data_IF_123247976011
#
_entry.id   IF_123247976011
#
_cell.length_a   1.000
_cell.length_b   1.000
_cell.length_c   1.000
_cell.angle_alpha   90.00
_cell.angle_beta   90.00
_cell.angle_gamma   90.00
#
_symmetry.space_group_name_H-M   'P 1'
#
loop_
_entity.id
_entity.type
_entity.pdbx_description
1 polymer ?
#
# COMPACT_ATOMS: atom_id res chain seq x y z
N UNK A 1 -13.68 18.22 -17.16
CA UNK A 1 -12.31 19.15 -17.76
C UNK A 1 -11.37 18.41 -17.63
N UNK A 2 -10.95 18.74 -19.17
CA UNK A 2 -9.64 17.88 -19.07
C UNK A 2 -8.49 19.17 -19.15
N UNK A 3 -7.90 19.91 -18.76
CA UNK A 3 -6.78 19.83 -18.16
C UNK A 3 -5.72 19.74 -19.33
N UNK A 4 -5.50 20.06 -20.45
CA UNK A 4 -4.19 19.96 -21.39
C UNK A 4 -3.52 20.80 -21.46
N UNK A 5 -2.66 21.44 -20.70
CA UNK A 5 -1.82 22.31 -20.36
C UNK A 5 -0.80 22.19 -21.08
N UNK A 6 -0.23 22.67 -22.09
CA UNK A 6 1.00 22.02 -22.92
C UNK A 6 2.13 22.27 -22.14
N UNK A 7 2.40 21.36 -21.12
CA UNK A 7 3.48 20.78 -19.68
C UNK A 7 4.20 19.88 -20.45
N UNK A 8 5.41 19.95 -20.67
CA UNK A 8 6.70 18.71 -20.66
C UNK A 8 6.71 18.33 -19.45
N UNK A 9 6.84 16.96 -19.02
CA UNK A 9 7.33 16.44 -17.99
C UNK A 9 7.96 15.63 -18.14
N UNK A 10 9.06 15.03 -16.99
CA UNK A 10 9.28 13.94 -16.72
C UNK A 10 9.36 12.69 -15.24
N UNK A 11 9.26 11.59 -15.96
CA UNK A 11 9.36 10.94 -14.50
C UNK A 11 10.81 10.21 -14.59
N UNK A 12 11.05 10.33 -13.50
CA UNK A 12 12.07 10.00 -13.07
C UNK A 12 12.04 9.09 -12.11
N UNK A 13 12.12 7.77 -11.80
CA UNK A 13 12.15 6.78 -10.75
C UNK A 13 13.05 5.76 -10.50
N UNK A 14 13.09 5.24 -9.31
CA UNK A 14 14.53 4.09 -9.49
C UNK A 14 13.78 2.88 -8.67
N UNK A 15 12.25 2.76 -9.02
CA UNK A 15 11.51 1.23 -8.36
C UNK A 15 12.05 -0.14 -9.00
N UNK A 16 12.08 -1.02 -8.12
CA UNK A 16 12.73 -2.53 -8.36
C UNK A 16 11.16 -3.00 -7.65
N UNK A 17 11.40 -3.40 -9.45
CA UNK A 17 9.53 -4.19 -9.38
C UNK A 17 9.87 -5.77 -8.46
N UNK A 18 11.42 -5.85 -8.08
CA UNK A 18 11.26 -7.58 -7.42
C UNK A 18 11.30 -6.99 -5.40
N UNK A 19 11.13 -6.36 -5.12
CA UNK A 19 11.08 -5.77 -3.83
C UNK A 19 9.77 -5.29 -3.37
N UNK A 20 9.39 -6.33 -2.33
CA UNK A 20 8.12 -5.59 -1.55
C UNK A 20 7.78 -4.81 -1.21
N UNK A 21 6.19 -3.93 -1.58
CA UNK A 21 5.65 -3.00 -0.82
C UNK A 21 4.81 -2.86 -0.07
N UNK A 22 5.01 -2.24 1.02
CA UNK A 22 3.36 -2.25 1.99
C UNK A 22 2.57 -0.97 1.37
N UNK A 23 1.31 -1.42 1.82
CA UNK A 23 0.36 -0.36 1.80
C UNK A 23 -0.88 -0.79 0.06
N UNK A 24 -0.90 -2.04 0.68
CA UNK A 24 -1.84 -2.74 -0.35
C UNK A 24 -3.11 -2.81 -0.44
N UNK A 25 -3.65 -2.17 0.79
CA UNK A 25 -5.40 -2.03 0.58
C UNK A 25 -5.15 -0.56 -0.50
N UNK A 26 -6.31 -0.94 -0.82
CA UNK A 26 -6.81 0.67 -1.41
C UNK A 26 -8.47 0.33 -1.32
N UNK A 27 -9.22 1.27 -1.06
CA UNK A 27 -10.49 1.77 -0.72
C UNK A 27 -11.45 2.10 -2.24
N UNK A 28 -12.40 1.52 -2.05
CA UNK A 28 -13.57 1.30 -3.40
C UNK A 28 -13.38 3.06 -3.86
N UNK A 29 -13.92 3.77 -2.99
CA UNK A 29 -13.41 4.87 -3.33
C UNK A 29 -12.18 5.76 -4.60
N UNK A 30 -11.13 5.16 -4.25
CA UNK A 30 -10.36 5.47 -4.93
C UNK A 30 -10.14 5.17 -6.77
N UNK A 31 -11.63 4.57 -6.79
CA UNK A 31 -11.88 4.36 -8.44
C UNK A 31 -11.86 5.39 -9.20
N UNK A 32 -12.80 6.27 -8.67
CA UNK A 32 -13.05 7.89 -9.27
C UNK A 32 -12.02 8.60 -9.19
N UNK A 33 -10.69 8.70 -8.39
CA UNK A 33 -9.57 8.92 -8.24
C UNK A 33 -9.01 8.61 -9.38
N UNK A 34 -8.71 7.37 -9.26
CA UNK A 34 -8.13 6.43 -10.57
C UNK A 34 -8.53 6.85 -12.21
N UNK A 35 -10.17 6.75 -12.49
CA UNK A 35 -10.84 6.99 -13.75
C UNK A 35 -10.22 8.54 -13.96
N UNK A 36 -9.98 9.16 -13.17
CA UNK A 36 -10.05 10.90 -13.63
C UNK A 36 -8.97 11.19 -14.42
N UNK A 37 -7.69 10.69 -13.70
CA UNK A 37 -6.38 10.97 -14.62
C UNK A 37 -6.22 9.91 -16.41
N UNK A 38 -7.20 8.57 -16.10
CA UNK A 38 -7.11 7.70 -17.08
C UNK A 38 -8.77 7.10 -16.67
N UNK A 39 -9.55 6.57 -17.59
CA UNK A 39 -10.10 5.09 -17.33
C UNK A 39 -9.91 4.19 -17.46
N UNK A 40 -8.91 4.06 -18.68
CA UNK A 40 -8.24 2.73 -18.81
C UNK A 40 -7.52 1.70 -17.34
N UNK A 41 -6.51 3.01 -16.66
CA UNK A 41 -6.24 2.37 -15.22
C UNK A 41 -7.32 1.72 -14.16
N UNK A 42 -8.80 2.21 -14.24
CA UNK A 42 -9.43 1.18 -13.56
C UNK A 42 -9.86 0.28 -13.98
N UNK A 43 -10.12 -0.19 -15.23
CA UNK A 43 -10.73 -0.94 -16.45
C UNK A 43 -9.80 -2.14 -15.94
N UNK A 44 -8.22 -1.31 -16.46
CA UNK A 44 -7.27 -2.30 -16.09
C UNK A 44 -7.31 -3.28 -14.63
N UNK A 45 -7.34 -2.68 -13.38
CA UNK A 45 -7.57 -2.78 -12.46
C UNK A 45 -8.63 -3.91 -12.21
N UNK A 46 -9.70 -4.00 -12.88
CA UNK A 46 -10.47 -5.17 -12.89
C UNK A 46 -10.25 -6.34 -13.83
N UNK A 47 -9.55 -6.19 -14.79
CA UNK A 47 -9.22 -7.11 -16.07
C UNK A 47 -8.22 -8.31 -14.81
N UNK A 48 -7.11 -7.36 -14.21
CA UNK A 48 -5.93 -8.04 -13.54
C UNK A 48 -6.36 -8.83 -11.66
N UNK A 49 -7.31 -8.22 -11.50
CA UNK A 49 -8.24 -8.71 -10.52
C UNK A 49 -8.83 -10.02 -11.19
N UNK A 50 -9.68 -10.03 -12.20
CA UNK A 50 -10.12 -11.10 -12.51
C UNK A 50 -9.35 -12.63 -13.39
N UNK A 51 -8.06 -12.09 -12.88
CA UNK A 51 -6.74 -12.89 -13.57
C UNK A 51 -6.08 -13.22 -12.12
N UNK A 52 -6.46 -12.30 -11.17
CA UNK A 52 -5.57 -12.91 -9.63
C UNK A 52 -4.23 -12.32 -9.26
N UNK A 53 -4.11 -11.51 -10.30
CA UNK A 53 -3.08 -10.10 -9.86
C UNK A 53 -3.06 -9.32 -8.65
N UNK A 54 -4.45 -9.10 -8.56
CA UNK A 54 -4.75 -8.35 -7.40
C UNK A 54 -5.95 -9.26 -6.54
N UNK A 55 -6.72 -8.62 -5.52
CA UNK A 55 -7.76 -9.35 -5.01
C UNK A 55 -9.04 -8.55 -4.71
N UNK A 56 -10.35 -8.25 -4.45
CA UNK A 56 -11.23 -7.54 -4.01
C UNK A 56 -11.11 -7.45 -2.54
N UNK A 57 -11.03 -6.40 -1.66
CA UNK A 57 -11.34 -6.36 -0.73
C UNK A 57 -12.90 -6.55 -0.32
N UNK A 58 -13.46 -7.58 0.22
CA UNK A 58 -14.97 -7.55 0.43
C UNK A 58 -15.44 -7.24 1.86
N UNK A 59 -14.92 -6.86 2.82
CA UNK A 59 -15.32 -5.96 3.84
C UNK A 59 -14.28 -5.62 4.89
N UNK A 60 -14.49 -4.27 5.18
CA UNK A 60 -13.17 -4.00 6.19
C UNK A 60 -13.87 -4.40 7.64
N UNK A 61 -12.83 -4.82 8.32
CA UNK A 61 -13.51 -5.05 9.81
C UNK A 61 -12.41 -4.91 10.73
N UNK A 62 -12.95 -4.40 12.21
CA UNK A 62 -12.15 -3.98 13.40
C UNK A 62 -12.86 -4.42 14.10
N UNK A 63 -11.79 -4.55 15.16
CA UNK A 63 -11.94 -5.05 17.07
C UNK A 63 -11.27 -3.38 17.16
N UNK A 64 -11.54 -2.51 17.40
CA UNK A 64 -10.99 -1.28 17.54
C UNK A 64 -11.76 -0.55 19.20
N UNK A 65 -12.58 -0.07 18.96
CA UNK A 65 -13.34 0.53 20.62
C UNK A 65 -14.33 -0.71 21.28
N UNK A 66 -13.79 -1.78 20.86
CA UNK A 66 -14.57 -3.13 21.46
C UNK A 66 -13.97 -4.43 21.18
N UNK A 67 -13.98 -5.22 21.72
CA UNK A 67 -13.76 -6.40 21.74
C UNK A 67 -13.87 -7.38 20.48
N UNK A 68 -15.39 -6.77 20.02
CA UNK A 68 -16.29 -7.52 19.33
C UNK A 68 -15.89 -7.05 17.83
N UNK A 69 -15.58 -8.04 16.66
CA UNK A 69 -15.25 -7.43 15.38
C UNK A 69 -16.74 -6.50 14.79
N UNK A 70 -15.98 -5.59 14.40
CA UNK A 70 -17.40 -4.71 13.89
C UNK A 70 -16.83 -5.08 12.34
N UNK A 71 -18.02 -5.36 11.25
CA UNK A 71 -17.66 -5.42 10.52
C UNK A 71 -18.40 -4.57 9.36
N UNK A 72 -17.77 -3.76 8.23
CA UNK A 72 -18.41 -2.82 7.18
C UNK A 72 -18.45 -3.49 6.20
N UNK A 73 -19.66 -4.01 5.21
CA UNK A 73 -19.16 -5.48 4.21
C UNK A 73 -19.16 -4.00 2.92
N UNK A 74 -18.27 -4.54 1.94
CA UNK A 74 -17.78 -3.71 0.61
C UNK A 74 -19.58 -3.47 -0.33
N UNK A 75 -20.73 -4.42 0.22
CA UNK A 75 -22.12 -4.57 -0.52
C UNK A 75 -22.49 -2.63 0.42
N UNK A 76 -21.64 -2.69 1.34
CA UNK A 76 -22.69 -0.68 2.13
C UNK A 76 -21.98 0.36 1.39
N UNK A 77 -21.06 -0.34 0.71
CA UNK A 77 -19.98 1.44 0.13
C UNK A 77 -20.49 1.51 -1.11
N UNK A 78 -20.68 2.87 -1.25
CA UNK A 78 -21.58 3.11 -2.99
C UNK A 78 -20.87 3.27 -3.52
N UNK A 79 -19.88 2.60 -3.46
CA UNK A 79 -18.18 3.11 -4.50
C UNK A 79 -17.87 1.85 -4.93
N UNK A 80 -18.66 0.06 -4.43
CA UNK A 80 -18.25 -0.66 -4.61
C UNK A 80 -16.93 -1.38 -3.73
N UNK A 81 -16.26 -2.71 -4.06
CA UNK A 81 -14.87 -3.43 -3.51
C UNK A 81 -13.94 -2.29 -3.68
N UNK A 82 -13.35 -1.96 -2.43
CA UNK A 82 -11.93 -2.08 -2.73
C UNK A 82 -10.87 -3.05 -3.41
N UNK A 83 -9.44 -2.94 -3.37
CA UNK A 83 -8.60 -3.87 -3.89
C UNK A 83 -7.42 -4.04 -2.69
N UNK A 84 -7.19 -5.36 -2.62
CA UNK A 84 -5.86 -5.65 -1.91
C UNK A 84 -5.31 -5.68 -3.42
N UNK A 85 -4.06 -4.82 -3.25
CA UNK A 85 -3.12 -4.66 -4.78
C UNK A 85 -1.63 -5.25 -4.51
N UNK A 86 -1.27 -6.23 -5.65
CA UNK A 86 -0.22 -6.11 -5.63
C UNK A 86 0.24 -5.02 -6.23
N UNK A 87 1.08 -4.51 -5.42
CA UNK A 87 1.87 -2.91 -5.44
C UNK A 87 2.92 -2.88 -6.58
N UNK A 88 3.43 -4.42 -6.90
CA UNK A 88 4.89 -4.14 -7.82
C UNK A 88 3.62 -3.55 -9.25
N UNK A 89 2.62 -4.77 -9.51
CA UNK A 89 1.87 -4.68 -10.60
C UNK A 89 1.24 -3.24 -10.78
N UNK A 90 0.45 -3.09 -9.75
CA UNK A 90 -0.53 -1.85 -9.95
C UNK A 90 0.87 -0.56 -10.05
N UNK A 91 1.66 -0.43 -9.21
CA UNK A 91 2.37 0.75 -9.67
C UNK A 91 3.52 0.73 -11.33
N UNK A 92 2.95 -0.25 -11.63
CA UNK A 92 3.71 -0.72 -12.66
C UNK A 92 3.08 -0.30 -14.41
N UNK A 93 1.71 -0.62 -13.58
CA UNK A 93 0.35 -0.16 -14.94
C UNK A 93 0.23 1.59 -14.54
N UNK A 94 0.90 1.89 -13.52
CA UNK A 94 0.47 3.72 -13.21
C UNK A 94 1.42 4.12 -14.20
N UNK A 95 2.75 3.31 -14.29
CA UNK A 95 3.82 3.58 -14.99
C UNK A 95 3.55 3.53 -16.54
N UNK A 96 2.70 2.41 -16.77
CA UNK A 96 2.23 2.41 -18.88
C UNK A 96 1.70 3.09 -18.83
N UNK A 97 0.34 3.36 -18.22
CA UNK A 97 -0.57 4.72 -18.47
C UNK A 97 0.74 5.94 -18.38
N UNK A 98 1.33 6.31 -17.85
CA UNK A 98 2.33 7.75 -18.27
C UNK A 98 2.75 7.40 -19.57
N UNK A 99 3.26 6.64 -19.56
CA UNK A 99 4.42 6.02 -21.04
C UNK A 99 3.57 5.99 -21.97
N UNK A 100 2.31 6.02 -22.12
CA UNK A 100 1.35 5.77 -23.66
C UNK A 100 1.01 7.20 -23.47
N UNK A 101 0.96 8.26 -22.53
CA UNK A 101 0.78 9.36 -22.48
C UNK A 101 1.94 10.43 -23.34
N UNK A 102 3.17 10.07 -23.12
CA UNK A 102 4.27 10.60 -23.74
C UNK A 102 4.80 10.43 -25.21
N UNK A 103 4.53 9.11 -25.81
CA UNK A 103 4.41 9.23 -26.86
C UNK A 103 5.81 8.27 -26.97
N UNK A 104 6.11 7.73 -27.98
CA UNK A 104 7.18 7.01 -28.92
C UNK A 104 8.51 7.43 -28.44
N UNK A 105 8.56 8.56 -27.42
CA UNK A 105 9.91 9.44 -27.60
C UNK A 105 10.80 9.20 -25.97
N UNK A 106 10.38 8.08 -25.29
CA UNK A 106 10.51 8.20 -24.00
C UNK A 106 12.15 7.65 -24.29
N UNK A 107 13.11 8.42 -23.88
CA UNK A 107 14.21 7.84 -23.22
C UNK A 107 14.13 7.40 -21.61
N UNK A 108 13.69 5.99 -21.35
CA UNK A 108 13.88 5.43 -20.36
C UNK A 108 16.03 5.46 -19.89
N UNK A 109 16.09 6.46 -18.87
CA UNK A 109 17.15 6.46 -18.54
C UNK A 109 17.14 5.95 -16.86
N UNK A 110 17.85 4.80 -16.58
CA UNK A 110 18.05 4.41 -14.98
C UNK A 110 19.54 4.99 -14.57
N UNK A 111 19.87 6.27 -15.10
CA UNK A 111 20.89 7.27 -14.85
C UNK A 111 20.16 7.97 -14.70
N UNK A 112 19.96 9.39 -13.06
CA UNK A 112 19.97 10.70 -13.03
C UNK A 112 20.06 11.07 -14.15
N UNK A 113 19.36 11.84 -14.67
CA UNK A 113 19.55 13.16 -16.08
C UNK A 113 20.14 13.96 -14.83
N UNK A 114 21.27 14.77 -15.82
CA UNK A 114 21.25 16.12 -14.75
C UNK A 114 20.29 17.32 -16.38
N UNK A 115 19.39 17.20 -15.27
CA UNK A 115 18.33 17.67 -16.21
C UNK A 115 18.32 19.20 -15.74
N UNK A 116 18.15 20.47 -16.77
CA UNK A 116 17.72 21.60 -15.95
C UNK A 116 16.26 21.72 -16.14
N UNK A 117 15.76 21.95 -15.01
CA UNK A 117 14.11 21.98 -15.12
C UNK A 117 13.52 23.36 -14.63
N UNK A 118 12.99 24.07 -15.91
CA UNK A 118 13.09 25.14 -16.05
C UNK A 118 11.79 25.88 -15.40
N UNK A 119 10.70 24.82 -14.38
CA UNK A 119 9.65 25.45 -13.23
C UNK A 119 9.51 24.96 -12.19
N UNK A 120 9.18 23.50 -12.40
CA UNK A 120 8.38 23.05 -11.00
C UNK A 120 9.40 21.09 -11.33
N UNK A 121 9.39 21.07 -9.96
CA UNK A 121 9.82 19.90 -9.12
C UNK A 121 9.03 19.51 -7.86
N UNK A 122 8.51 17.99 -8.37
CA UNK A 122 7.38 17.50 -7.65
C UNK A 122 8.32 16.32 -7.30
N UNK A 123 8.32 16.36 -5.52
CA UNK A 123 9.24 15.37 -4.91
C UNK A 123 8.11 14.08 -4.58
N UNK A 124 8.29 13.00 -5.82
CA UNK A 124 7.38 12.14 -5.77
C UNK A 124 8.02 10.99 -4.83
N UNK A 125 9.32 10.91 -4.14
CA UNK A 125 10.45 9.79 -3.75
C UNK A 125 9.67 8.87 -2.52
N UNK A 126 8.66 9.53 -2.33
CA UNK A 126 7.96 8.89 -0.59
C UNK A 126 8.69 9.30 0.53
N UNK A 127 9.08 8.40 0.92
CA UNK A 127 9.52 8.39 3.11
C UNK A 127 11.01 9.20 2.31
N UNK A 128 11.68 8.75 1.72
CA UNK A 128 13.35 8.92 1.39
C UNK A 128 13.17 10.70 1.15
N UNK A 129 12.05 11.11 0.44
CA UNK A 129 11.83 12.83 0.23
C UNK A 129 13.47 13.23 -0.35
N UNK A 130 13.98 12.15 -1.29
CA UNK A 130 15.46 12.74 -1.89
C UNK A 130 15.73 14.02 -2.45
N UNK A 131 14.72 14.71 -2.50
CA UNK A 131 14.76 15.99 -3.04
C UNK A 131 14.71 17.15 -2.47
N UNK A 132 13.71 17.28 -1.28
CA UNK A 132 13.17 17.68 0.01
C UNK A 132 14.15 17.81 0.79
N UNK A 133 15.39 16.62 1.34
CA UNK A 133 16.42 16.75 1.82
C UNK A 133 17.33 17.82 1.81
N UNK A 134 17.51 18.44 0.77
CA UNK A 134 17.70 19.73 0.70
C UNK A 134 18.17 20.79 1.70
N UNK A 135 18.85 21.94 1.92
CA UNK A 135 19.15 22.55 3.15
C UNK A 135 18.08 23.40 3.54
N UNK A 136 17.48 23.93 2.50
CA UNK A 136 16.22 24.74 2.86
C UNK A 136 15.01 24.22 3.91
N UNK A 137 14.84 22.77 3.36
CA UNK A 137 13.34 21.70 4.08
C UNK A 137 13.79 20.94 4.85
N UNK A 138 12.75 21.31 6.24
CA UNK A 138 12.74 20.20 7.36
C UNK A 138 11.80 19.69 7.20
N UNK A 139 12.38 18.42 7.22
CA UNK A 139 11.30 17.00 7.91
C UNK A 139 10.70 17.27 9.42
N UNK A 140 9.76 17.70 9.81
CA UNK A 140 8.81 17.25 10.70
C UNK A 140 8.24 16.25 11.31
N UNK A 141 8.75 15.72 12.21
CA UNK A 141 7.94 14.55 13.29
C UNK A 141 7.00 14.56 13.84
N UNK A 142 5.73 14.62 13.51
CA UNK A 142 4.78 14.92 14.77
C UNK A 142 4.07 14.02 15.70
N UNK A 143 4.77 12.66 15.25
CA UNK A 143 4.44 11.38 15.75
C UNK A 143 5.85 10.31 15.96
N UNK A 144 5.41 9.78 16.70
CA UNK A 144 6.32 8.61 16.77
C UNK A 144 6.28 7.11 15.99
N UNK A 145 5.06 7.33 15.83
CA UNK A 145 4.38 5.91 15.28
C UNK A 145 5.42 4.78 14.13
N UNK A 146 6.08 3.79 14.60
CA UNK A 146 6.55 2.98 13.49
C UNK A 146 5.70 1.89 13.32
N UNK A 147 6.15 0.86 12.14
CA UNK A 147 5.71 -0.20 12.02
C UNK A 147 6.03 -0.91 11.69
N UNK A 148 5.99 -2.82 12.14
CA UNK A 148 6.70 -4.16 11.55
C UNK A 148 5.65 -4.69 11.06
N UNK A 149 6.55 -5.65 10.00
CA UNK A 149 5.11 -6.05 9.21
C UNK A 149 6.02 -7.48 8.48
N UNK A 150 5.29 -8.46 8.78
CA UNK A 150 5.79 -9.46 7.60
C UNK A 150 5.00 -9.83 6.61
N UNK A 151 5.29 -11.47 6.06
CA UNK A 151 4.63 -11.38 4.83
C UNK A 151 4.52 -12.96 5.04
N UNK A 152 3.14 -13.68 5.10
CA UNK A 152 2.87 -15.30 5.36
C UNK A 152 2.19 -15.70 3.83
N UNK A 153 3.17 -16.90 3.44
CA UNK A 153 2.80 -17.57 2.48
C UNK A 153 2.08 -18.93 3.10
N UNK A 154 0.84 -19.43 2.22
CA UNK A 154 0.17 -20.38 2.71
C UNK A 154 0.00 -21.25 1.52
N UNK A 155 0.29 -23.02 1.60
CA UNK A 155 -0.86 -23.45 0.27
C UNK A 155 -1.89 -23.38 0.68
N UNK A 156 -2.73 -23.22 1.70
CA UNK A 156 -4.31 -23.19 1.45
C UNK A 156 -4.75 -22.17 1.36
N UNK A 157 -6.24 -22.16 0.85
CA UNK A 157 -7.00 -21.05 -0.01
C UNK A 157 -7.58 -20.10 1.36
N UNK A 158 -6.64 -19.02 1.62
CA UNK A 158 -7.19 -17.99 2.66
C UNK A 158 -8.42 -17.82 2.22
N UNK A 159 -9.52 -17.91 3.02
CA UNK A 159 -11.12 -17.20 2.50
C UNK A 159 -11.36 -15.93 2.96
N UNK A 160 -10.44 -15.45 3.68
CA UNK A 160 -10.74 -13.71 4.39
C UNK A 160 -10.36 -12.59 3.07
N UNK A 161 -11.51 -12.43 2.76
CA UNK A 161 -11.31 -11.24 1.82
C UNK A 161 -11.44 -9.78 2.54
N UNK A 162 -10.96 -9.62 4.01
CA UNK A 162 -11.61 -8.57 4.30
C UNK A 162 -9.91 -7.74 4.94
N UNK A 163 -9.64 -6.72 4.90
CA UNK A 163 -9.20 -6.06 5.71
C UNK A 163 -9.46 -6.22 7.34
N UNK A 164 -8.10 -6.43 7.88
CA UNK A 164 -8.89 -6.80 9.40
C UNK A 164 -7.98 -5.79 10.41
N UNK A 165 -8.59 -5.00 10.96
CA UNK A 165 -7.95 -4.56 12.17
C UNK A 165 -8.35 -4.78 13.45
N UNK A 166 -7.35 -4.62 14.36
CA UNK A 166 -7.00 -5.14 15.81
C UNK A 166 -6.62 -3.75 16.43
N UNK A 167 -7.05 -3.44 17.81
CA UNK A 167 -6.26 -2.27 18.68
C UNK A 167 -6.32 -3.43 19.83
N UNK A 168 -4.65 -3.18 20.66
CA UNK A 168 -4.23 -3.21 21.77
C UNK A 168 -3.50 -2.30 22.35
N UNK A 169 -3.26 -3.11 23.92
CA UNK A 169 -2.82 -2.11 24.56
C UNK A 169 -1.91 -0.87 24.27
N UNK A 170 -0.47 -2.00 23.72
CA UNK A 170 0.43 -1.28 22.83
C UNK A 170 0.49 -0.71 21.62
N UNK A 171 -0.20 -0.67 20.98
CA UNK A 171 -0.60 -0.34 19.36
C UNK A 171 -2.06 -1.12 18.85
N UNK A 172 -1.58 -1.64 17.69
CA UNK A 172 -2.00 -1.78 16.47
C UNK A 172 -2.13 -2.71 15.69
N UNK A 173 -2.91 -3.87 15.46
CA UNK A 173 -2.72 -5.03 14.24
C UNK A 173 -3.20 -4.20 12.78
N UNK A 174 -2.92 -4.83 11.85
CA UNK A 174 -4.06 -4.92 10.83
C UNK A 174 -2.96 -6.10 9.73
N UNK A 175 -4.14 -6.65 9.10
CA UNK A 175 -3.82 -7.88 8.34
C UNK A 175 -4.73 -7.52 6.87
N UNK A 176 -3.98 -8.09 6.20
CA UNK A 176 -4.59 -8.09 4.79
C UNK A 176 -4.51 -9.31 3.51
N UNK A 177 -4.95 -9.87 2.70
CA UNK A 177 -4.61 -11.10 1.69
C UNK A 177 -3.54 -10.06 0.32
N UNK A 178 -2.93 -10.84 0.03
CA UNK A 178 -2.23 -10.34 -1.25
C UNK A 178 -2.53 -10.87 -2.15
N UNK A 179 -1.93 -10.93 -3.35
CA UNK A 179 -1.52 -11.81 -4.60
C UNK A 179 -1.23 -13.26 -4.07
N UNK A 180 -1.19 -14.23 -4.65
CA UNK A 180 -0.05 -15.31 -4.55
C UNK A 180 -0.23 -16.53 -3.44
N UNK A 181 -1.63 -16.27 -2.79
CA UNK A 181 -1.95 -16.81 -1.49
C UNK A 181 -0.80 -16.45 -0.37
N UNK A 182 -0.60 -14.89 -0.01
CA UNK A 182 -0.06 -14.12 0.96
C UNK A 182 -0.83 -13.65 1.71
N UNK A 183 -0.23 -13.15 2.59
CA UNK A 183 -1.25 -12.11 3.65
C UNK A 183 0.05 -11.67 4.48
N UNK A 184 -0.09 -9.85 4.45
CA UNK A 184 0.46 -9.06 5.16
C UNK A 184 0.02 -8.80 6.63
N UNK A 185 0.63 -9.08 7.40
CA UNK A 185 0.83 -8.88 8.95
C UNK A 185 1.08 -7.74 9.07
N UNK A 186 0.84 -6.59 10.04
CA UNK A 186 2.01 -5.45 10.39
C UNK A 186 0.97 -4.89 11.78
N UNK A 187 2.40 -4.54 12.39
CA UNK A 187 1.68 -4.09 13.89
C UNK A 187 2.55 -2.76 14.21
N UNK A 188 1.93 -1.84 14.38
CA UNK A 188 1.97 -0.31 15.00
C UNK A 188 2.15 -0.43 15.83
N UNK A 189 3.17 0.68 16.62
CA UNK A 189 3.35 0.98 17.94
C UNK A 189 4.29 2.26 18.29
N UNK A 190 4.40 2.88 19.28
CA UNK A 190 5.13 4.03 19.50
C UNK A 190 7.10 3.15 19.07
N UNK A 191 7.42 4.35 19.10
CA UNK A 191 9.01 3.83 18.98
C UNK A 191 9.84 3.71 20.41
N UNK A 192 9.21 4.47 21.17
CA UNK A 192 9.29 4.29 22.82
C UNK A 192 8.63 3.52 23.73
N UNK A 193 8.02 2.62 23.08
CA UNK A 193 7.03 1.15 23.80
C UNK A 193 8.12 0.25 23.58
N UNK A 194 7.74 -1.11 24.52
CA UNK A 194 8.57 -1.97 24.72
C UNK A 194 8.37 -3.05 23.61
N UNK A 195 7.45 -3.13 22.76
CA UNK A 195 7.22 -3.89 21.79
C UNK A 195 7.81 -3.78 20.88
N UNK A 196 8.11 -2.08 20.66
CA UNK A 196 8.96 -1.64 19.70
C UNK A 196 10.55 -2.56 19.45
N UNK A 197 10.86 -2.93 20.52
CA UNK A 197 12.24 -3.71 20.52
C UNK A 197 11.97 -4.98 20.12
N UNK A 198 10.75 -5.43 20.51
CA UNK A 198 10.41 -7.21 20.56
C UNK A 198 10.08 -7.69 18.98
N UNK A 199 9.46 -6.75 18.55
CA UNK A 199 9.25 -6.63 17.08
C UNK A 199 9.64 -6.79 16.26
N UNK A 200 11.00 -6.81 16.11
CA UNK A 200 12.00 -6.41 15.29
C UNK A 200 12.63 -7.65 14.96
N UNK A 201 12.35 -8.44 15.94
CA UNK A 201 12.93 -10.24 15.64
C UNK A 201 11.34 -10.90 15.44
N UNK A 202 11.41 -11.50 14.34
CA UNK A 202 10.73 -12.82 13.67
C UNK A 202 10.06 -13.19 15.31
N UNK A 203 10.91 -13.85 15.74
CA UNK A 203 10.48 -14.32 17.01
C UNK A 203 9.21 -13.59 17.95
N UNK A 204 9.93 -12.56 18.10
CA UNK A 204 9.24 -11.64 19.14
C UNK A 204 7.81 -11.07 18.25
N UNK A 205 8.12 -10.90 17.22
CA UNK A 205 6.90 -10.29 16.43
C UNK A 205 5.78 -11.71 16.72
N UNK A 206 6.19 -12.53 16.18
CA UNK A 206 4.90 -14.25 16.07
C UNK A 206 4.53 -13.93 17.72
N UNK A 207 5.52 -13.87 19.05
CA UNK A 207 4.42 -13.78 20.35
C UNK A 207 4.30 -12.93 20.53
N UNK A 208 4.12 -11.59 20.05
CA UNK A 208 3.27 -10.19 20.25
C UNK A 208 1.54 -10.73 19.16
N UNK A 209 2.04 -11.49 18.23
CA UNK A 209 0.97 -11.27 17.61
C UNK A 209 0.17 -12.42 17.82
N UNK A 210 0.30 -13.58 18.69
CA UNK A 210 -0.06 -14.74 19.03
C UNK A 210 -1.31 -14.15 20.34
N UNK A 211 -0.40 -13.14 21.22
CA UNK A 211 -0.47 -12.66 22.59
C UNK A 211 -1.68 -11.18 22.66
N UNK A 212 -1.72 -10.61 21.90
CA UNK A 212 -1.97 -9.76 21.78
C UNK A 212 -3.47 -9.70 21.16
N UNK A 213 -3.59 -10.55 19.49
CA UNK A 213 -4.74 -10.41 18.67
C UNK A 213 -5.53 -11.63 19.20
N UNK A 214 -6.66 -11.49 18.83
CA UNK A 214 -7.85 -12.28 18.93
C UNK A 214 -8.31 -12.94 17.81
N UNK A 215 -8.33 -12.24 16.74
CA UNK A 215 -9.10 -12.19 15.31
C UNK A 215 -7.63 -12.64 13.96
N UNK A 216 -6.48 -12.08 14.38
CA UNK A 216 -5.22 -12.22 13.42
C UNK A 216 -4.82 -12.97 14.03
N UNK A 217 -4.51 -13.45 15.16
CA UNK A 217 -3.80 -14.92 15.52
C UNK A 217 -4.06 -16.51 15.15
N UNK A 218 -5.51 -16.05 14.42
CA UNK A 218 -6.27 -17.30 13.99
C UNK A 218 -6.02 -17.89 12.73
N UNK A 219 -5.16 -16.88 11.98
CA UNK A 219 -4.99 -17.74 11.00
C UNK A 219 -3.49 -18.93 11.04
N UNK A 220 -3.69 -19.51 9.76
CA UNK A 220 -2.29 -20.62 9.86
C UNK A 220 -1.36 -20.12 9.61
N UNK A 221 0.02 -19.26 10.19
CA UNK A 221 0.85 -18.59 10.01
C UNK A 221 2.29 -20.01 10.29
N UNK A 222 2.55 -20.53 8.94
CA UNK A 222 3.92 -21.75 8.52
C UNK A 222 4.29 -21.08 7.93
#
# INVERSE_FOLDING_TARGET
MRSAPKATFALIDNTNSTRFKIGESLPGESRRFLQYPSPSIAQRLEQDTATGIHAHCMANASAWQSQDLQETPATTNPFGKGWHLNRAAFDEQLRTCVRSLCGDGIAVSSKVINANFKSWLIDASGRKATVAQKPSAKTVRLDSLIAFYTVFSSTDVDPDYRTLVEATETGWWYSSQLSDQKRVVVFHTDDCDAPAKVARRLDGFMDLLHADTAYIKDYHWY
#
